data_IF_942097725080
#
_entry.id   IF_942097725080
#
_cell.length_a   1.000
_cell.length_b   1.000
_cell.length_c   1.000
_cell.angle_alpha   90.00
_cell.angle_beta   90.00
_cell.angle_gamma   90.00
#
_symmetry.space_group_name_H-M   'P 1'
#
loop_
_entity.id
_entity.type
_entity.pdbx_description
1 polymer ?
#
# COMPACT_ATOMS: atom_id res chain seq x y z
N UNK A 1 -9.07 42.46 15.10
CA UNK A 1 -7.56 41.80 15.32
C UNK A 1 -7.64 40.44 15.63
N UNK A 2 -8.56 39.32 15.26
CA UNK A 2 -8.82 38.10 15.85
C UNK A 2 -9.01 37.37 14.52
N UNK A 3 -8.34 37.29 13.37
CA UNK A 3 -8.90 36.68 12.20
C UNK A 3 -8.09 35.82 11.47
N UNK A 4 -6.39 35.81 12.23
CA UNK A 4 -4.87 35.43 11.47
C UNK A 4 -4.39 34.54 12.16
N UNK A 5 -5.22 34.31 13.56
CA UNK A 5 -4.60 33.03 14.26
C UNK A 5 -5.01 31.83 14.55
N UNK A 6 -6.47 31.76 13.55
CA UNK A 6 -7.56 30.47 13.19
C UNK A 6 -6.52 29.39 12.38
N UNK A 7 -5.95 30.13 10.99
CA UNK A 7 -5.07 29.72 10.14
C UNK A 7 -4.49 28.98 10.22
N UNK A 8 -3.56 28.96 11.44
CA UNK A 8 -2.15 28.54 11.70
C UNK A 8 -2.48 27.24 12.59
N UNK A 9 -3.64 27.27 12.96
CA UNK A 9 -3.86 25.57 14.01
C UNK A 9 -4.55 24.80 12.87
N UNK A 10 -4.94 25.10 12.04
CA UNK A 10 -5.07 24.05 11.20
C UNK A 10 -4.13 23.57 10.44
N UNK A 11 -2.74 24.01 10.16
CA UNK A 11 -1.27 23.20 9.66
C UNK A 11 -0.75 22.16 10.56
N UNK A 12 -1.21 22.00 11.81
CA UNK A 12 -0.27 21.61 13.10
C UNK A 12 -1.18 20.07 13.68
N UNK A 13 -2.42 19.79 13.05
CA UNK A 13 -3.19 18.59 13.56
C UNK A 13 -3.75 17.77 12.54
N UNK A 14 -2.75 17.28 11.23
CA UNK A 14 -2.73 16.86 10.52
C UNK A 14 -1.38 15.86 10.52
N UNK A 15 -1.69 14.94 11.83
CA UNK A 15 -0.52 13.98 11.85
C UNK A 15 -0.44 13.32 10.33
N UNK A 16 0.83 13.07 9.52
CA UNK A 16 1.27 12.89 8.30
C UNK A 16 1.04 11.46 8.42
N UNK A 17 -0.12 10.83 8.42
CA UNK A 17 -0.46 9.20 8.37
C UNK A 17 0.44 8.86 6.68
N UNK A 18 0.89 8.10 7.40
CA UNK A 18 1.97 7.04 6.06
C UNK A 18 2.72 7.99 5.65
N UNK A 19 3.41 8.90 5.90
CA UNK A 19 3.96 9.69 5.58
C UNK A 19 5.63 8.78 5.39
N UNK A 20 5.75 8.19 6.84
CA UNK A 20 6.83 6.76 6.46
C UNK A 20 6.85 5.71 7.43
N UNK A 21 7.47 4.76 7.17
CA UNK A 21 6.80 3.00 7.27
C UNK A 21 6.90 3.17 8.96
N UNK A 22 7.35 3.57 9.62
CA UNK A 22 7.36 4.03 11.19
C UNK A 22 5.67 4.22 11.45
N UNK A 23 4.52 5.23 10.96
CA UNK A 23 3.43 5.77 11.15
C UNK A 23 2.69 4.67 10.41
N UNK A 24 2.60 4.31 9.17
CA UNK A 24 2.04 3.17 8.94
C UNK A 24 1.92 1.71 9.63
N UNK A 25 3.30 1.04 10.16
CA UNK A 25 3.68 -0.05 10.47
C UNK A 25 2.66 0.16 11.80
N UNK A 26 2.31 1.71 12.64
CA UNK A 26 1.56 1.12 13.66
C UNK A 26 0.22 1.15 13.54
N UNK A 27 -0.45 1.68 12.79
CA UNK A 27 -2.01 1.62 12.17
C UNK A 27 -2.11 0.15 12.08
N UNK A 28 -1.19 -0.24 10.83
CA UNK A 28 -1.32 -1.66 10.45
C UNK A 28 -0.90 -2.61 12.06
N UNK A 29 0.24 -2.35 12.74
CA UNK A 29 0.23 -2.55 13.97
C UNK A 29 -1.30 -3.57 14.81
N UNK A 30 -1.89 -2.19 14.88
CA UNK A 30 -3.11 -1.83 15.95
C UNK A 30 -3.97 -3.05 15.15
N UNK A 31 -4.34 -2.67 13.74
CA UNK A 31 -5.20 -3.77 12.75
C UNK A 31 -5.28 -5.04 12.99
N UNK A 32 -3.87 -5.42 12.91
CA UNK A 32 -3.45 -7.09 12.89
C UNK A 32 -4.23 -7.08 14.30
N UNK A 33 -3.32 -6.92 15.59
CA UNK A 33 -3.90 -7.46 16.73
C UNK A 33 -5.14 -7.17 17.17
N UNK A 34 -6.13 -6.36 16.41
CA UNK A 34 -7.62 -6.91 16.51
C UNK A 34 -8.03 -8.17 15.73
N UNK A 35 -7.36 -8.95 15.24
CA UNK A 35 -7.35 -10.00 14.02
C UNK A 35 -7.92 -9.25 12.54
N UNK A 36 -7.59 -8.08 12.81
CA UNK A 36 -7.97 -7.55 11.30
C UNK A 36 -9.69 -7.13 11.37
N UNK A 37 -9.60 -7.23 12.14
CA UNK A 37 -11.32 -6.48 12.45
C UNK A 37 -11.30 -4.63 12.32
N UNK A 38 -12.20 -4.40 11.64
CA UNK A 38 -12.50 -2.90 11.18
C UNK A 38 -13.33 -2.53 12.56
N UNK A 39 -12.52 -2.17 13.46
CA UNK A 39 -13.71 -1.56 15.02
C UNK A 39 -13.70 -0.19 15.01
N UNK A 40 -12.91 0.66 14.59
CA UNK A 40 -12.45 2.18 14.54
C UNK A 40 -12.14 2.78 13.16
N UNK A 41 -12.39 3.89 13.26
CA UNK A 41 -12.06 4.26 11.72
C UNK A 41 -10.75 4.60 11.53
N UNK A 42 -9.74 4.15 12.42
CA UNK A 42 -8.42 4.32 12.45
C UNK A 42 -7.87 3.22 12.33
N UNK A 43 -8.65 1.82 12.19
CA UNK A 43 -8.24 0.62 11.78
C UNK A 43 -8.49 0.80 10.26
N UNK A 44 -9.24 1.47 9.56
CA UNK A 44 -9.86 1.35 7.98
C UNK A 44 -8.18 2.08 7.23
N UNK A 45 -7.45 3.29 8.13
CA UNK A 45 -6.34 3.78 7.79
C UNK A 45 -5.21 2.53 6.82
N UNK A 46 -4.68 2.01 7.60
CA UNK A 46 -4.05 0.99 7.28
C UNK A 46 -4.62 -0.38 5.90
N UNK A 47 -5.93 -0.55 5.74
CA UNK A 47 -6.68 -1.10 4.46
C UNK A 47 -6.36 -0.54 3.97
N UNK A 48 -6.84 1.44 3.70
CA UNK A 48 -6.82 2.36 2.49
C UNK A 48 -5.49 2.40 1.82
N UNK A 49 -4.70 2.37 2.40
CA UNK A 49 -3.26 2.51 1.84
C UNK A 49 -2.75 1.19 0.97
N UNK A 50 -3.12 0.20 1.97
CA UNK A 50 -2.72 -1.07 1.01
C UNK A 50 -3.83 -1.45 0.16
N UNK A 51 -4.84 -0.96 0.09
CA UNK A 51 -5.74 -0.78 -1.07
C UNK A 51 -5.46 0.27 -2.30
N UNK A 52 -5.36 1.39 -1.59
CA UNK A 52 -4.59 2.25 -3.04
C UNK A 52 -3.38 1.61 -3.57
N UNK A 53 -2.25 1.13 -3.17
CA UNK A 53 -1.49 0.47 -3.47
C UNK A 53 -1.84 -0.72 -4.21
N UNK A 54 -2.60 -1.37 -3.97
CA UNK A 54 -3.05 -2.44 -4.98
C UNK A 54 -4.22 -2.05 -6.19
N UNK A 55 -4.82 -1.70 -6.33
CA UNK A 55 -5.30 -0.83 -7.42
C UNK A 55 -4.82 0.06 -7.78
N UNK A 56 -3.48 0.93 -7.68
CA UNK A 56 -2.64 1.25 -8.58
C UNK A 56 -2.14 -0.02 -8.64
N UNK A 57 -1.24 -1.17 -8.25
CA UNK A 57 -0.36 -1.74 -9.22
C UNK A 57 -1.44 -3.18 -10.05
N UNK A 58 -2.69 -3.26 -10.06
CA UNK A 58 -3.22 -3.98 -10.53
C UNK A 58 -4.03 -3.29 -11.69
N UNK A 59 -4.22 -2.07 -11.86
CA UNK A 59 -4.35 -1.15 -13.06
C UNK A 59 -3.14 -1.19 -13.99
N UNK A 60 -2.03 -1.30 -13.78
CA UNK A 60 -0.43 -1.57 -14.74
C UNK A 60 -0.25 -2.97 -14.66
N UNK A 61 -1.42 -3.70 -14.51
CA UNK A 61 -0.67 -5.08 -14.84
C UNK A 61 -2.22 -5.35 -15.87
N UNK A 62 -3.47 -4.70 -16.10
CA UNK A 62 -4.05 -4.28 -16.76
C UNK A 62 -3.43 -3.75 -18.13
N UNK A 63 -2.72 -2.79 -18.01
CA UNK A 63 -1.98 -2.27 -19.20
C UNK A 63 -0.90 -2.69 -19.68
N UNK A 64 -0.12 -3.79 -19.05
CA UNK A 64 0.90 -4.54 -19.46
C UNK A 64 0.20 -5.74 -20.37
N UNK A 65 -1.19 -6.50 -20.21
CA UNK A 65 -1.98 -7.08 -20.29
C UNK A 65 -1.97 -6.37 -21.85
N UNK A 66 -2.75 -5.44 -22.09
CA UNK A 66 -3.44 -4.70 -22.73
C UNK A 66 -2.67 -4.33 -23.96
N UNK A 67 -1.31 -3.75 -23.91
CA UNK A 67 -0.10 -3.35 -24.45
C UNK A 67 0.75 -4.18 -24.96
N UNK A 68 0.86 -5.56 -24.21
CA UNK A 68 1.20 -6.86 -25.05
C UNK A 68 0.46 -7.30 -26.33
N UNK A 69 -0.56 -7.21 -26.24
CA UNK A 69 -1.64 -7.66 -27.19
C UNK A 69 -2.11 -6.60 -27.96
N UNK A 70 -1.44 -5.59 -28.09
CA UNK A 70 -1.93 -4.59 -28.87
C UNK A 70 -0.88 -3.97 -29.76
N UNK A 71 0.11 -4.53 -29.05
CA UNK A 71 1.80 -3.35 -29.06
C UNK A 71 1.95 -2.22 -29.23
N UNK A 72 3.10 -1.70 -28.92
CA UNK A 72 2.61 -0.19 -27.97
C UNK A 72 4.06 0.40 -27.17
N UNK A 73 4.09 -0.78 -26.59
CA UNK A 73 5.36 -0.92 -25.70
C UNK A 73 6.36 -1.38 -25.85
N UNK A 74 7.55 -0.87 -25.50
CA UNK A 74 9.42 -1.91 -25.75
C UNK A 74 9.53 -2.52 -24.74
N UNK A 75 10.35 -3.32 -24.46
CA UNK A 75 10.29 -4.36 -23.56
C UNK A 75 11.41 -3.75 -22.39
N UNK A 76 12.03 -2.59 -22.32
CA UNK A 76 12.13 -1.38 -21.60
C UNK A 76 11.29 -1.05 -20.52
N UNK A 77 10.19 -0.60 -21.56
CA UNK A 77 9.49 0.14 -21.17
C UNK A 77 7.62 -0.93 -20.14
N UNK A 78 7.75 -2.14 -20.44
CA UNK A 78 7.40 -3.70 -19.90
C UNK A 78 8.40 -3.63 -18.67
N UNK A 79 9.13 -4.05 -18.70
CA UNK A 79 10.11 -4.13 -17.78
C UNK A 79 10.31 -3.40 -16.78
N UNK A 80 10.02 -1.58 -17.21
CA UNK A 80 9.92 -0.61 -15.86
C UNK A 80 8.16 -1.08 -14.59
N UNK A 81 7.32 -1.32 -16.06
CA UNK A 81 6.13 -0.88 -15.39
C UNK A 81 5.40 -2.55 -14.21
N UNK A 82 6.18 -3.79 -15.04
CA UNK A 82 6.21 -4.69 -14.35
C UNK A 82 6.78 -4.43 -12.63
N UNK A 83 7.85 -3.65 -12.68
CA UNK A 83 8.24 -3.66 -11.18
C UNK A 83 7.19 -2.91 -10.19
N UNK A 84 6.32 -2.61 -10.63
CA UNK A 84 5.29 -1.97 -9.98
C UNK A 84 3.96 -2.22 -10.21
N UNK A 85 3.37 -3.36 -11.07
CA UNK A 85 2.37 -4.07 -10.98
C UNK A 85 1.98 -5.32 -9.77
N UNK A 86 0.90 -5.18 -9.92
CA UNK A 86 0.24 -6.34 -8.44
C UNK A 86 -0.32 -7.22 -9.54
N UNK A 87 -0.68 -8.42 -9.26
CA UNK A 87 -1.42 -9.17 -10.15
C UNK A 87 -2.56 -9.31 -9.58
N UNK A 88 -3.65 -10.51 -10.47
CA UNK A 88 -5.13 -10.50 -9.93
C UNK A 88 -4.74 -11.49 -8.95
N UNK A 89 -5.52 -11.90 -7.70
CA UNK A 89 -5.97 -12.60 -6.77
C UNK A 89 -6.44 -13.81 -7.48
N UNK A 90 -6.56 -15.28 -7.44
CA UNK A 90 -7.16 -16.22 -7.90
C UNK A 90 -7.96 -16.50 -7.35
N UNK A 91 -8.09 -15.73 -5.80
CA UNK A 91 -8.77 -16.59 -5.07
C UNK A 91 -9.81 -15.55 -4.44
N UNK A 92 -11.05 -16.30 -4.20
CA UNK A 92 -12.38 -15.40 -4.17
C UNK A 92 -12.86 -14.69 -2.68
N UNK A 93 -11.15 -14.94 -1.82
CA UNK A 93 -11.59 -13.86 -0.56
C UNK A 93 -10.60 -13.16 -0.88
N UNK A 94 -10.88 -11.88 -1.71
CA UNK A 94 -9.83 -10.54 -1.43
C UNK A 94 -8.79 -10.49 -0.41
N UNK A 95 -10.06 -10.31 0.83
CA UNK A 95 -9.91 -9.65 1.75
C UNK A 95 -8.63 -10.61 2.81
N UNK A 96 -8.53 -11.71 2.44
CA UNK A 96 -7.89 -12.85 3.61
C UNK A 96 -6.16 -12.30 2.79
N UNK A 97 -6.13 -11.89 1.55
CA UNK A 97 -4.92 -11.51 0.95
C UNK A 97 -4.31 -10.60 0.67
N UNK A 98 -5.24 -9.42 1.43
CA UNK A 98 -4.72 -8.16 1.74
C UNK A 98 -4.34 -8.29 2.97
N UNK A 99 -5.20 -9.06 4.38
CA UNK A 99 -4.48 -9.33 5.60
C UNK A 99 -3.19 -10.23 5.58
N UNK A 100 -3.27 -10.92 4.69
CA UNK A 100 -1.63 -11.78 4.64
C UNK A 100 -0.77 -10.09 3.97
N UNK A 101 -0.68 -9.58 2.96
CA UNK A 101 0.14 -8.54 2.45
C UNK A 101 0.26 -8.17 3.92
N UNK A 102 -0.50 -7.44 4.69
CA UNK A 102 -0.47 -6.39 6.02
C UNK A 102 0.50 -7.27 7.36
N UNK A 103 0.15 -8.41 7.22
CA UNK A 103 1.16 -9.29 8.33
C UNK A 103 2.47 -9.38 7.53
N UNK A 104 2.95 -9.64 6.16
CA UNK A 104 4.18 -9.93 5.43
C UNK A 104 4.89 -8.59 5.71
N UNK A 105 3.88 -7.41 5.36
CA UNK A 105 5.00 -5.86 5.87
C UNK A 105 4.64 -5.45 7.00
N UNK A 106 4.42 -6.12 8.58
CA UNK A 106 4.47 -5.93 9.58
C UNK A 106 5.90 -6.48 9.74
N UNK A 107 6.19 -7.86 9.45
CA UNK A 107 7.22 -8.75 9.58
C UNK A 107 8.49 -8.54 8.94
N UNK A 108 8.07 -7.39 7.82
CA UNK A 108 9.12 -7.43 7.02
C UNK A 108 9.93 -6.15 7.65
N UNK A 109 8.72 -5.17 8.14
CA UNK A 109 9.53 -3.46 9.09
C UNK A 109 10.04 -4.41 10.59
N UNK A 110 9.40 -5.37 11.06
CA UNK A 110 10.16 -6.01 12.08
C UNK A 110 11.82 -6.27 11.92
N UNK A 111 11.93 -6.32 10.77
CA UNK A 111 13.07 -7.28 10.76
C UNK A 111 14.28 -6.15 9.86
N UNK A 112 13.41 -5.23 9.33
CA UNK A 112 14.62 -4.06 8.83
C UNK A 112 13.88 -2.55 9.63
N UNK A 113 14.38 -2.57 10.71
CA UNK A 113 14.08 -0.75 11.96
C UNK A 113 14.55 0.12 11.01
N UNK A 114 15.92 0.09 9.82
CA UNK A 114 16.63 0.33 8.95
C UNK A 114 15.36 1.51 8.49
N UNK A 115 14.24 0.59 8.04
CA UNK A 115 13.97 1.37 6.43
C UNK A 115 12.23 1.97 7.34
N UNK A 116 12.27 2.17 8.53
CA UNK A 116 11.31 2.82 9.24
C UNK A 116 10.98 4.08 8.93
N UNK A 117 11.90 5.59 8.73
CA UNK A 117 11.95 6.42 8.34
C UNK A 117 11.59 6.66 6.33
N UNK A 118 11.56 5.58 5.79
CA UNK A 118 11.38 5.26 4.25
C UNK A 118 9.89 5.30 4.27
N UNK A 119 9.23 6.23 2.78
CA UNK A 119 8.08 6.30 2.45
C UNK A 119 7.73 4.60 2.08
N UNK A 120 6.44 3.97 2.74
CA UNK A 120 6.10 2.77 2.78
C UNK A 120 5.58 2.35 1.44
N UNK A 121 5.38 2.93 0.35
CA UNK A 121 4.94 2.50 -0.91
C UNK A 121 6.02 1.61 -1.61
N UNK A 122 7.43 1.32 -1.56
CA UNK A 122 8.36 0.71 -1.58
C UNK A 122 7.93 -0.72 -0.65
N UNK A 123 7.62 -0.97 0.59
CA UNK A 123 7.57 -1.59 1.59
C UNK A 123 5.90 -2.15 1.31
N UNK A 124 5.03 -1.98 1.20
CA UNK A 124 3.70 -2.32 0.71
C UNK A 124 3.65 -2.82 -0.36
N UNK A 125 4.20 -2.14 -1.48
CA UNK A 125 4.36 -2.73 -2.97
C UNK A 125 4.63 -4.52 -2.99
N UNK A 126 5.96 -4.36 -1.70
CA UNK A 126 6.54 -6.30 -2.02
C UNK A 126 5.90 -6.86 -1.02
N UNK A 127 5.37 -6.41 -0.07
CA UNK A 127 4.34 -7.05 0.24
C UNK A 127 3.12 -7.65 -0.27
N UNK A 128 3.01 -6.60 -1.18
CA UNK A 128 1.45 -7.21 -1.74
C UNK A 128 2.29 -8.26 -2.64
N UNK A 129 3.07 -7.86 -3.15
CA UNK A 129 3.83 -8.89 -4.79
C UNK A 129 4.23 -9.69 -3.84
N UNK A 130 4.46 -10.20 -2.51
CA UNK A 130 5.21 -11.96 -1.64
C UNK A 130 3.37 -12.48 -2.13
N UNK A 131 2.23 -12.06 -2.18
CA UNK A 131 0.96 -12.26 -1.64
C UNK A 131 0.22 -12.87 -3.24
N UNK A 132 0.35 -11.32 -4.09
CA UNK A 132 -0.36 -11.44 -5.46
C UNK A 132 0.81 -11.73 -6.71
N UNK A 133 0.57 -13.17 -7.18
CA UNK A 133 1.29 -13.22 -8.34
C UNK A 133 1.24 -12.46 -9.43
N UNK A 134 2.57 -12.33 -9.96
CA UNK A 134 2.93 -11.55 -11.00
C UNK A 134 1.74 -11.47 -11.61
N UNK A 135 1.49 -10.43 -13.13
CA UNK A 135 0.86 -10.32 -14.06
C UNK A 135 0.92 -11.68 -14.94
N UNK A 136 -0.21 -12.30 -15.45
CA UNK A 136 0.61 -13.20 -15.99
C UNK A 136 -1.10 -13.43 -17.08
#
# INVERSE_FOLDING_TARGET
>A
MFRIITLFVLFMSGSAFGADNYGLREHCQGFADKNFEMRTTEDTLCLTYFKAIEDSGREKCFALQYFEENGGWTEDQKRLIAKFAIGNSNNPNSLKELNASIQYYLNLMQKKPEQWGNAPVTAVRQSLQAIYPGCR
#
